data_IF_954458379217
#
_entry.id   IF_954458379217
#
_cell.length_a   1.000
_cell.length_b   1.000
_cell.length_c   1.000
_cell.angle_alpha   90.00
_cell.angle_beta   90.00
_cell.angle_gamma   90.00
#
_symmetry.space_group_name_H-M   'P 1'
#
loop_
_entity.id
_entity.type
_entity.pdbx_description
1 polymer ?
#
# COMPACT_ATOMS: atom_id res chain seq x y z
N UNK A 1 5.46 -9.50 -1.66
CA UNK A 1 4.57 -9.12 -0.99
C UNK A 1 4.50 -9.40 0.66
N UNK A 2 5.15 -11.15 0.78
CA UNK A 2 5.06 -11.57 2.39
C UNK A 2 6.38 -11.98 3.13
N UNK A 3 5.95 -11.78 4.82
CA UNK A 3 7.04 -12.27 5.14
C UNK A 3 6.74 -13.34 6.13
N UNK A 4 7.68 -14.22 6.76
CA UNK A 4 7.45 -15.69 7.57
C UNK A 4 6.62 -15.53 8.71
N UNK A 5 5.83 -16.37 9.07
CA UNK A 5 5.51 -16.67 10.56
C UNK A 5 6.55 -17.23 11.37
N UNK A 6 6.51 -16.67 12.42
CA UNK A 6 7.50 -17.57 13.42
C UNK A 6 6.10 -18.54 14.12
N UNK A 7 6.58 -19.35 13.90
CA UNK A 7 5.50 -20.69 14.52
C UNK A 7 5.88 -20.57 16.35
N UNK A 8 4.44 -20.03 16.90
CA UNK A 8 4.03 -19.92 18.23
C UNK A 8 3.21 -20.46 17.83
N UNK A 9 2.33 -21.58 19.05
CA UNK A 9 1.10 -22.17 19.13
C UNK A 9 -0.03 -21.38 20.21
N UNK A 10 -0.72 -21.42 20.36
CA UNK A 10 -2.25 -21.26 21.89
C UNK A 10 -1.90 -19.73 22.15
N UNK A 11 -3.02 -19.59 22.30
CA UNK A 11 -4.23 -19.41 23.84
C UNK A 11 -3.47 -18.31 24.25
N UNK A 12 -4.41 -17.51 24.78
CA UNK A 12 -4.55 -16.39 25.90
C UNK A 12 -3.77 -14.62 25.07
N UNK A 13 -4.40 -13.76 25.33
CA UNK A 13 -4.30 -12.20 25.22
C UNK A 13 -3.39 -11.90 26.11
N UNK A 14 -2.21 -11.49 25.81
CA UNK A 14 -0.75 -11.17 26.15
C UNK A 14 -0.61 -9.65 25.27
N UNK A 15 -0.67 -8.37 25.48
CA UNK A 15 0.13 -7.30 24.58
C UNK A 15 1.48 -7.77 24.97
N UNK A 16 2.03 -8.06 24.16
CA UNK A 16 3.94 -8.13 24.12
C UNK A 16 4.21 -6.64 23.81
N UNK A 17 4.69 -6.12 24.36
CA UNK A 17 5.37 -5.22 23.70
C UNK A 17 5.95 -5.27 22.84
N UNK A 18 6.06 -4.14 21.79
CA UNK A 18 6.69 -4.15 20.37
C UNK A 18 8.10 -4.28 21.29
N UNK A 19 9.07 -5.07 21.32
CA UNK A 19 10.28 -4.77 21.20
C UNK A 19 10.37 -4.36 19.75
N UNK A 20 10.89 -2.92 19.73
CA UNK A 20 11.09 -1.94 18.67
C UNK A 20 12.49 -3.24 18.31
N UNK A 21 12.03 -3.38 16.59
CA UNK A 21 13.23 -4.09 15.98
C UNK A 21 14.09 -3.41 15.80
N UNK A 22 15.36 -3.48 16.30
CA UNK A 22 16.64 -2.93 16.52
C UNK A 22 16.87 -2.15 14.58
N UNK A 23 17.22 -0.88 14.88
CA UNK A 23 17.19 -0.36 13.44
C UNK A 23 18.05 -1.10 12.69
N UNK A 24 19.31 -0.79 13.01
CA UNK A 24 20.43 -1.11 12.45
C UNK A 24 20.32 -2.69 11.93
N UNK A 25 19.54 -3.74 12.57
CA UNK A 25 19.28 -4.96 12.36
C UNK A 25 18.10 -4.94 10.88
N UNK A 26 17.10 -3.82 10.49
CA UNK A 26 16.63 -4.08 9.35
C UNK A 26 17.50 -3.11 8.41
N UNK A 27 18.36 -2.55 8.80
CA UNK A 27 19.44 -2.23 7.43
C UNK A 27 20.59 -3.23 7.22
N UNK A 28 20.48 -3.85 8.03
CA UNK A 28 21.60 -5.46 7.97
C UNK A 28 20.40 -6.11 6.63
N UNK A 29 19.38 -6.47 6.92
CA UNK A 29 18.49 -7.10 6.90
C UNK A 29 17.66 -6.78 5.35
N UNK A 30 17.99 -5.39 5.03
CA UNK A 30 17.25 -4.49 3.64
C UNK A 30 18.59 -5.04 2.83
N UNK A 31 19.87 -4.60 2.43
CA UNK A 31 20.78 -5.07 1.84
C UNK A 31 21.16 -6.27 1.22
N UNK A 32 21.33 -7.55 2.03
CA UNK A 32 20.99 -8.39 1.33
C UNK A 32 19.83 -9.59 0.38
N UNK A 33 18.66 -8.34 1.04
CA UNK A 33 17.59 -8.88 0.02
C UNK A 33 17.17 -8.03 -1.13
N UNK A 34 17.40 -6.72 -1.44
CA UNK A 34 17.39 -6.15 -2.23
C UNK A 34 18.54 -6.36 -3.14
N UNK A 35 19.64 -6.98 -3.19
CA UNK A 35 20.20 -7.97 -4.13
C UNK A 35 19.98 -9.34 -4.74
N UNK A 36 18.94 -9.72 -3.87
CA UNK A 36 18.33 -11.30 -4.01
C UNK A 36 16.94 -10.52 -5.55
N UNK A 37 16.49 -9.25 -5.17
CA UNK A 37 15.34 -8.69 -6.07
C UNK A 37 15.72 -8.19 -7.01
N UNK A 38 17.21 -7.55 -6.76
CA UNK A 38 17.67 -7.36 -8.68
C UNK A 38 18.03 -8.56 -9.17
N UNK A 39 18.31 -9.55 -8.50
CA UNK A 39 19.11 -10.44 -9.20
C UNK A 39 17.88 -11.67 -9.58
N UNK A 40 16.65 -11.95 -9.37
CA UNK A 40 15.92 -12.39 -9.57
C UNK A 40 15.56 -12.72 -11.10
N UNK A 41 15.44 -14.32 -11.50
CA UNK A 41 15.67 -14.30 -12.98
C UNK A 41 13.86 -14.68 -12.83
N UNK A 42 13.20 -14.76 -11.96
CA UNK A 42 11.59 -14.87 -12.59
C UNK A 42 11.05 -13.68 -13.54
N UNK A 43 10.87 -14.38 -14.79
CA UNK A 43 10.27 -13.22 -15.86
C UNK A 43 9.01 -12.58 -15.26
N UNK A 44 8.55 -12.91 -14.12
CA UNK A 44 7.09 -11.98 -14.22
C UNK A 44 8.21 -10.52 -13.28
N UNK A 45 9.25 -10.68 -12.83
CA UNK A 45 9.93 -9.88 -11.93
C UNK A 45 10.41 -8.79 -13.00
N UNK A 46 11.25 -9.56 -14.00
CA UNK A 46 11.45 -8.79 -15.19
C UNK A 46 10.90 -8.23 -16.10
N UNK A 47 9.47 -8.72 -16.09
CA UNK A 47 8.24 -7.85 -16.79
C UNK A 47 7.28 -6.51 -15.95
N UNK A 48 7.67 -6.95 -15.00
CA UNK A 48 7.22 -5.90 -13.86
C UNK A 48 8.15 -4.68 -14.02
N UNK A 49 9.41 -5.14 -13.84
CA UNK A 49 10.74 -4.46 -14.11
C UNK A 49 10.87 -3.48 -15.16
N UNK A 50 10.42 -3.90 -16.39
CA UNK A 50 11.03 -3.85 -17.77
C UNK A 50 9.66 -2.62 -18.92
N UNK A 51 8.79 -2.61 -17.89
CA UNK A 51 7.31 -1.58 -18.38
C UNK A 51 7.31 -0.35 -18.06
N UNK A 52 6.34 0.44 -18.66
CA UNK A 52 5.77 1.63 -19.16
C UNK A 52 4.69 1.69 -17.70
N UNK A 53 4.65 0.62 -16.61
CA UNK A 53 3.93 0.81 -15.31
C UNK A 53 5.46 0.90 -14.04
N UNK A 54 6.46 1.13 -14.45
CA UNK A 54 7.47 1.79 -13.38
C UNK A 54 6.72 3.00 -12.76
N UNK A 55 6.83 3.07 -11.43
CA UNK A 55 6.58 4.80 -10.85
C UNK A 55 7.37 5.19 -10.99
N UNK A 56 9.00 4.86 -11.04
CA UNK A 56 9.98 6.01 -10.94
C UNK A 56 9.81 6.48 -12.25
N UNK A 57 9.60 6.35 -13.42
CA UNK A 57 9.54 6.83 -14.56
C UNK A 57 8.80 8.02 -14.77
N UNK A 58 8.22 8.37 -13.96
CA UNK A 58 7.22 9.45 -13.53
C UNK A 58 7.76 10.42 -13.12
N UNK A 59 9.02 10.48 -12.46
CA UNK A 59 10.23 11.43 -11.89
C UNK A 59 10.41 13.08 -12.31
N UNK A 60 10.16 12.49 -14.09
CA UNK A 60 9.45 13.83 -15.00
C UNK A 60 8.31 13.83 -15.18
N UNK A 61 8.05 14.94 -14.53
CA UNK A 61 6.56 15.53 -15.09
C UNK A 61 6.08 15.71 -16.36
N UNK A 62 6.73 16.09 -17.53
CA UNK A 62 6.75 16.35 -18.54
C UNK A 62 6.22 14.74 -19.12
N UNK A 63 6.43 13.32 -18.57
CA UNK A 63 5.98 12.34 -18.98
C UNK A 63 4.45 12.15 -18.34
N UNK A 64 4.09 12.94 -16.70
CA UNK A 64 2.56 12.57 -16.69
C UNK A 64 1.77 12.94 -17.47
N UNK A 65 1.49 13.69 -18.02
CA UNK A 65 0.48 14.76 -19.16
C UNK A 65 0.09 14.31 -20.09
N UNK A 66 1.41 13.13 -20.97
CA UNK A 66 1.30 12.75 -21.77
C UNK A 66 0.68 11.20 -21.69
N UNK A 67 1.29 10.38 -20.49
CA UNK A 67 0.61 9.09 -20.23
C UNK A 67 -0.64 8.80 -19.51
N UNK A 68 -0.89 9.86 -18.82
CA UNK A 68 -1.78 9.84 -17.23
C UNK A 68 -2.72 10.37 -17.51
N UNK A 69 -4.34 10.33 -17.44
CA UNK A 69 -5.10 11.17 -17.12
C UNK A 69 -5.90 10.64 -15.51
N UNK A 70 -6.83 11.93 -14.97
CA UNK A 70 -7.36 11.84 -13.85
C UNK A 70 -8.61 11.67 -14.57
N UNK A 71 -9.41 10.74 -13.85
CA UNK A 71 -11.23 10.62 -14.35
C UNK A 71 -11.72 10.28 -12.69
N UNK A 72 -12.99 10.68 -12.33
CA UNK A 72 -13.66 10.21 -11.85
C UNK A 72 -14.81 9.17 -11.55
N UNK A 73 -15.01 8.41 -13.34
CA UNK A 73 -15.30 7.53 -13.34
C UNK A 73 -16.92 7.35 -12.92
N UNK A 74 -17.57 8.51 -13.08
CA UNK A 74 -19.05 8.92 -12.30
C UNK A 74 -18.82 8.80 -11.02
N UNK A 75 -17.54 8.33 -10.31
CA UNK A 75 -18.06 8.82 -8.81
C UNK A 75 -17.91 9.93 -8.58
N UNK A 76 -18.82 10.51 -7.02
CA UNK A 76 -18.63 11.64 -6.52
C UNK A 76 -17.94 12.61 -6.05
N UNK A 77 -17.12 10.56 -5.55
CA UNK A 77 -16.01 11.18 -4.13
C UNK A 77 -14.72 10.19 -4.40
N UNK A 78 -14.33 9.75 -5.75
CA UNK A 78 -13.19 8.91 -5.69
C UNK A 78 -12.94 9.98 -7.32
N UNK A 79 -11.44 9.38 -7.45
CA UNK A 79 -10.34 10.01 -8.60
C UNK A 79 -9.70 9.09 -9.13
N UNK A 80 -9.62 8.41 -10.28
CA UNK A 80 -8.87 7.68 -10.26
C UNK A 80 -8.06 7.95 -11.19
N UNK A 81 -6.30 7.30 -11.32
CA UNK A 81 -5.37 7.81 -12.03
C UNK A 81 -5.43 6.68 -13.50
N UNK A 82 -5.32 7.05 -14.92
CA UNK A 82 -5.62 6.38 -15.74
C UNK A 82 -5.20 6.58 -16.84
N UNK A 83 -4.46 5.33 -17.34
CA UNK A 83 -3.56 5.25 -18.91
C UNK A 83 -4.16 6.25 -19.69
N UNK A 84 -3.33 7.14 -20.33
CA UNK A 84 -4.07 8.32 -21.63
C UNK A 84 -4.57 7.38 -22.42
N UNK A 85 -3.69 6.37 -23.13
CA UNK A 85 -4.14 5.74 -24.33
C UNK A 85 -5.08 4.65 -24.12
N UNK A 86 -5.13 3.96 -22.96
CA UNK A 86 -6.36 2.80 -22.85
C UNK A 86 -7.49 3.05 -22.28
N UNK A 87 -7.48 4.30 -21.51
CA UNK A 87 -8.80 4.46 -20.16
C UNK A 87 -8.36 3.54 -18.98
N UNK A 88 -7.32 2.34 -19.09
CA UNK A 88 -7.38 1.87 -17.87
C UNK A 88 -7.15 2.25 -16.74
N UNK A 89 -7.23 1.70 -15.93
CA UNK A 89 -6.84 1.99 -14.08
C UNK A 89 -4.78 1.89 -14.38
N UNK A 90 -4.55 3.18 -14.19
CA UNK A 90 -2.81 3.30 -14.23
C UNK A 90 -2.09 2.48 -12.35
N UNK A 91 -2.31 1.13 -12.95
CA UNK A 91 -1.92 0.53 -11.63
C UNK A 91 0.15 0.08 -12.04
N UNK A 92 0.94 1.52 -10.95
CA UNK A 92 2.17 1.71 -11.12
C UNK A 92 2.98 0.59 -9.96
N UNK A 93 3.86 0.10 -10.19
CA UNK A 93 4.73 -0.20 -9.60
C UNK A 93 6.06 0.25 -9.09
N UNK A 94 6.40 -0.62 -8.01
CA UNK A 94 7.60 0.17 -7.00
C UNK A 94 8.31 -1.59 -6.13
N UNK A 95 9.55 -1.32 -6.03
CA UNK A 95 10.14 -2.19 -5.47
C UNK A 95 10.44 -1.79 -4.11
N UNK A 96 10.27 -2.44 -3.07
CA UNK A 96 11.26 -2.27 -2.12
C UNK A 96 11.30 -3.27 -0.73
N UNK A 97 11.73 -2.89 0.49
CA UNK A 97 11.41 -4.02 1.31
C UNK A 97 10.61 -2.83 2.01
N UNK A 98 9.79 -4.51 2.92
CA UNK A 98 8.20 -3.71 3.76
C UNK A 98 8.85 -3.60 4.96
N UNK A 99 8.51 -2.75 5.53
CA UNK A 99 9.78 -2.39 7.01
C UNK A 99 8.52 -2.22 7.90
N UNK A 100 7.51 -1.37 7.89
CA UNK A 100 6.27 -1.07 8.73
C UNK A 100 5.02 -1.45 7.70
N UNK A 101 3.80 -2.27 8.90
CA UNK A 101 2.63 -2.12 8.63
C UNK A 101 1.99 -2.13 9.94
N UNK A 102 0.94 -1.33 9.35
CA UNK A 102 -0.10 -1.07 10.54
C UNK A 102 -1.39 -1.82 10.33
N UNK A 103 -2.05 -2.72 11.03
CA UNK A 103 -3.33 -2.70 10.43
C UNK A 103 -4.05 -2.47 11.98
N UNK A 104 -5.17 -1.16 12.28
CA UNK A 104 -6.13 -1.20 13.42
C UNK A 104 -6.74 -2.12 13.54
N UNK A 105 -6.86 -2.39 14.94
CA UNK A 105 -7.27 -3.34 15.86
C UNK A 105 -8.83 -3.28 15.98
N UNK A 106 -9.81 -4.15 14.97
CA UNK A 106 -10.93 -4.21 15.38
C UNK A 106 -11.59 -4.64 16.41
N UNK A 107 -11.88 -3.17 17.24
CA UNK A 107 -12.51 -3.82 18.39
C UNK A 107 -13.91 -3.66 18.12
N UNK A 108 -14.73 -3.75 19.16
CA UNK A 108 -16.30 -3.78 19.58
C UNK A 108 -16.74 -2.58 20.32
N UNK A 109 -15.75 -1.30 20.58
CA UNK A 109 -15.82 0.17 20.58
C UNK A 109 -16.42 0.91 20.17
N UNK A 110 -17.47 1.93 20.43
CA UNK A 110 -18.26 2.44 19.90
C UNK A 110 -17.60 3.29 18.11
N UNK A 111 -18.59 3.13 17.72
CA UNK A 111 -18.17 3.36 15.79
C UNK A 111 -17.73 4.65 15.32
N UNK A 112 -17.79 6.11 16.73
CA UNK A 112 -17.43 6.85 16.20
C UNK A 112 -15.56 7.33 16.07
N UNK A 113 -14.76 6.07 16.35
CA UNK A 113 -13.80 6.66 16.15
C UNK A 113 -13.13 5.59 15.15
N UNK A 114 -14.15 5.02 14.02
CA UNK A 114 -13.87 4.10 13.25
C UNK A 114 -13.28 4.77 11.73
N UNK A 115 -14.24 5.96 12.00
CA UNK A 115 -14.48 6.75 10.56
C UNK A 115 -12.56 7.38 10.33
N UNK A 116 -11.76 7.29 11.50
CA UNK A 116 -10.46 7.26 11.62
C UNK A 116 -9.51 6.23 11.51
N UNK A 117 -9.78 4.73 11.50
CA UNK A 117 -9.18 3.47 11.43
C UNK A 117 -8.92 3.63 9.37
N UNK A 118 -7.60 3.71 9.71
CA UNK A 118 -6.52 3.79 8.32
C UNK A 118 -5.82 2.38 8.74
N UNK A 119 -5.40 1.48 7.82
CA UNK A 119 -4.67 0.66 7.31
C UNK A 119 -3.30 1.36 6.97
N UNK A 120 -1.95 1.09 6.94
CA UNK A 120 -0.96 2.01 6.35
C UNK A 120 0.47 0.84 6.45
N UNK A 121 0.94 1.05 5.36
CA UNK A 121 2.53 0.30 5.05
C UNK A 121 2.95 1.40 4.52
N UNK A 122 4.61 1.19 5.35
CA UNK A 122 6.02 1.51 4.71
C UNK A 122 6.34 0.58 4.15
N UNK A 123 7.19 1.12 3.15
CA UNK A 123 8.12 0.44 2.02
C UNK A 123 9.46 1.16 1.96
N UNK A 124 10.48 0.84 2.51
CA UNK A 124 11.88 1.37 2.03
C UNK A 124 12.80 0.96 1.20
N UNK A 125 13.95 1.35 0.90
CA UNK A 125 14.92 1.07 0.04
C UNK A 125 16.50 1.09 0.43
N UNK A 126 17.35 1.00 0.32
CA UNK A 126 18.47 1.88 0.36
C UNK A 126 18.74 3.05 -0.11
N UNK A 127 19.68 3.74 1.02
CA UNK A 127 19.63 5.16 0.38
C UNK A 127 20.34 5.26 -1.10
N UNK A 128 21.38 4.59 -1.39
CA UNK A 128 21.40 4.69 -2.54
C UNK A 128 20.41 4.25 -3.99
N UNK A 129 19.63 3.99 -3.65
CA UNK A 129 18.87 3.23 -4.61
C UNK A 129 17.94 4.19 -5.56
N UNK A 130 18.53 4.50 -6.72
CA UNK A 130 17.99 5.07 -7.61
C UNK A 130 16.67 5.62 -8.26
N UNK A 131 16.00 4.44 -8.17
CA UNK A 131 14.90 3.82 -8.82
C UNK A 131 13.86 4.56 -7.63
N UNK A 132 14.49 3.60 -6.35
CA UNK A 132 13.41 3.93 -5.31
C UNK A 132 13.34 6.37 -4.85
N UNK A 133 14.14 6.53 -5.00
CA UNK A 133 14.01 7.79 -4.72
C UNK A 133 13.60 8.40 -6.24
N UNK A 134 13.61 8.49 -7.31
CA UNK A 134 12.67 8.38 -8.41
C UNK A 134 11.22 8.26 -8.14
N UNK A 135 10.97 6.60 -7.49
CA UNK A 135 9.52 6.70 -7.24
C UNK A 135 8.79 7.41 -6.21
N UNK A 136 9.81 7.88 -5.52
CA UNK A 136 9.38 9.17 -4.10
C UNK A 136 8.78 10.40 -4.65
N UNK A 137 9.98 10.77 -5.83
CA UNK A 137 9.73 12.01 -6.65
C UNK A 137 8.40 12.13 -7.93
N UNK A 138 7.70 10.80 -7.87
CA UNK A 138 6.85 10.06 -9.12
C UNK A 138 5.82 10.54 -8.39
N UNK A 139 5.68 10.07 -7.05
CA UNK A 139 4.59 10.12 -6.09
C UNK A 139 4.21 11.29 -6.06
N UNK A 140 5.26 12.47 -5.75
CA UNK A 140 4.76 13.97 -5.70
C UNK A 140 4.45 14.75 -6.41
N UNK A 141 4.86 14.13 -7.99
CA UNK A 141 4.65 14.58 -9.03
C UNK A 141 3.17 14.20 -9.27
N UNK A 142 2.83 12.86 -9.14
CA UNK A 142 1.11 12.43 -9.73
C UNK A 142 0.63 13.02 -8.13
N UNK A 143 0.98 13.36 -7.46
CA UNK A 143 -0.45 13.81 -6.55
C UNK A 143 -0.12 15.52 -6.79
N UNK A 144 0.85 16.26 -6.89
CA UNK A 144 0.63 17.25 -7.69
C UNK A 144 -0.49 17.62 -8.58
N UNK A 145 0.03 16.39 -10.15
CA UNK A 145 -0.90 16.63 -11.29
C UNK A 145 -2.13 16.04 -10.90
N UNK A 146 -2.83 14.99 -9.51
CA UNK A 146 -4.44 14.89 -9.45
C UNK A 146 -5.14 16.00 -8.61
N UNK A 147 -4.66 17.01 -7.78
CA UNK A 147 -4.74 17.93 -7.21
C UNK A 147 -5.20 19.10 -8.12
N UNK A 148 -4.74 19.22 -9.00
CA UNK A 148 -5.07 19.94 -10.46
C UNK A 148 -6.11 19.85 -11.03
N UNK A 149 -6.46 18.30 -11.04
CA UNK A 149 -7.70 17.65 -11.39
C UNK A 149 -8.78 17.65 -10.56
N UNK A 150 -8.70 17.59 -9.26
CA UNK A 150 -9.53 17.57 -8.05
C UNK A 150 -9.67 18.32 -6.68
N UNK A 151 -10.57 18.88 -5.91
CA UNK A 151 -10.79 19.55 -5.23
C UNK A 151 -9.86 19.11 -4.09
N UNK A 152 -9.00 19.60 -3.15
CA UNK A 152 -8.15 19.42 -2.61
C UNK A 152 -7.93 18.20 -1.89
N UNK A 153 -7.13 17.03 -2.39
CA UNK A 153 -6.60 16.21 -1.11
C UNK A 153 -6.32 16.74 -0.04
N UNK A 154 -6.33 16.43 1.05
CA UNK A 154 -6.52 16.70 2.61
C UNK A 154 -5.19 16.46 2.95
N UNK A 155 -4.13 17.58 2.29
CA UNK A 155 -2.81 18.10 2.39
C UNK A 155 -1.90 17.21 1.61
N UNK A 156 -0.80 17.93 1.18
CA UNK A 156 -0.14 16.81 0.55
C UNK A 156 1.12 15.89 1.56
N UNK A 157 1.43 14.73 1.26
CA UNK A 157 2.04 13.71 2.31
C UNK A 157 3.54 14.24 2.32
N UNK A 158 2.93 14.64 3.75
CA UNK A 158 4.59 14.52 4.14
C UNK A 158 5.68 13.91 3.72
N UNK A 159 7.34 13.79 3.57
CA UNK A 159 7.92 13.04 3.08
C UNK A 159 8.20 12.09 4.59
N UNK A 160 8.14 10.93 4.53
CA UNK A 160 7.98 9.84 5.35
C UNK A 160 9.44 9.16 5.51
N UNK A 161 9.59 8.65 7.10
CA UNK A 161 11.11 8.10 7.33
C UNK A 161 10.66 6.75 8.14
N UNK A 162 11.56 6.04 7.98
CA UNK A 162 11.98 5.30 9.17
C UNK A 162 13.11 4.97 9.67
N UNK A 163 13.50 5.56 10.47
CA UNK A 163 14.58 5.93 10.95
C UNK A 163 15.43 6.85 10.42
N UNK A 164 16.72 6.74 9.53
CA UNK A 164 17.07 7.50 8.66
C UNK A 164 16.87 7.46 7.19
N UNK A 165 16.09 6.14 6.74
CA UNK A 165 15.73 6.00 5.35
C UNK A 165 14.33 6.66 5.12
N UNK A 166 14.56 7.48 3.84
CA UNK A 166 13.24 7.73 2.96
C UNK A 166 12.17 6.39 2.69
N UNK A 167 10.99 6.40 2.77
CA UNK A 167 10.11 5.32 3.08
C UNK A 167 9.13 6.42 1.90
N UNK A 168 8.21 5.05 1.67
CA UNK A 168 6.90 5.23 0.71
C UNK A 168 5.63 4.77 1.66
N UNK A 169 4.65 5.79 1.83
CA UNK A 169 3.98 5.27 2.84
C UNK A 169 2.73 5.53 1.99
N UNK A 170 1.96 4.07 2.61
CA UNK A 170 0.36 4.33 1.70
C UNK A 170 -0.59 3.77 2.55
N UNK A 171 -1.76 4.94 2.67
CA UNK A 171 -2.68 4.98 3.92
C UNK A 171 -4.00 4.43 2.88
N UNK A 172 -4.49 3.82 3.81
CA UNK A 172 -6.08 3.56 3.06
C UNK A 172 -7.20 3.21 4.47
N UNK A 173 -8.30 3.66 4.20
CA UNK A 173 -9.67 3.88 4.87
C UNK A 173 -9.29 2.23 5.26
N UNK A 174 -9.72 1.70 6.35
CA UNK A 174 -10.74 0.93 6.74
C UNK A 174 -11.93 -0.10 6.41
N UNK A 175 -12.81 1.34 6.14
CA UNK A 175 -14.13 2.10 6.67
C UNK A 175 -14.58 3.06 6.08
N UNK A 176 -15.87 3.60 5.05
CA UNK A 176 -16.19 4.22 4.38
C UNK A 176 -17.23 4.34 4.96
N UNK A 177 -17.55 5.63 5.42
CA UNK A 177 -19.19 5.94 5.63
C UNK A 177 -19.82 5.89 5.01
N UNK A 178 -21.31 5.70 5.40
CA UNK A 178 -22.49 5.10 4.36
C UNK A 178 -22.88 6.27 3.97
N UNK A 179 -22.99 7.43 4.54
CA UNK A 179 -23.58 8.46 3.72
C UNK A 179 -22.59 9.35 2.57
N UNK A 180 -21.16 8.97 2.38
CA UNK A 180 -20.76 9.16 1.32
C UNK A 180 -20.51 8.37 0.31
N UNK A 181 -21.08 7.23 0.24
CA UNK A 181 -21.31 5.99 -0.89
C UNK A 181 -22.59 5.33 -1.10
N UNK A 182 -22.64 5.55 -2.19
CA UNK A 182 -24.10 4.34 -2.83
C UNK A 182 -23.45 3.13 -2.75
N UNK A 183 -22.26 2.81 -3.39
CA UNK A 183 -22.10 1.13 -3.50
C UNK A 183 -22.72 -0.08 -2.50
N UNK A 184 -22.30 -0.96 -3.11
CA UNK A 184 -22.95 -2.21 -2.06
C UNK A 184 -21.67 -2.16 -1.45
N UNK A 185 -22.17 -2.50 -0.06
CA UNK A 185 -21.14 -3.04 0.97
C UNK A 185 -20.40 -4.50 0.65
N UNK A 186 -18.91 -4.76 0.76
CA UNK A 186 -18.71 -6.28 0.90
C UNK A 186 -19.07 -6.77 2.45
N UNK A 187 -18.91 -8.24 2.16
CA UNK A 187 -18.38 -8.74 3.53
C UNK A 187 -17.46 -9.17 3.18
N UNK A 188 -16.61 -8.91 5.01
CA UNK A 188 -14.74 -9.12 5.17
C UNK A 188 -15.14 -10.20 4.82
N UNK A 189 -13.90 -10.49 4.42
CA UNK A 189 -13.35 -12.56 4.34
C UNK A 189 -12.95 -12.74 5.63
N UNK A 190 -12.72 -14.40 5.82
CA UNK A 190 -12.85 -14.64 7.26
C UNK A 190 -10.89 -14.56 7.50
N UNK A 191 -9.86 -14.21 6.81
CA UNK A 191 -8.72 -13.47 7.17
C UNK A 191 -8.46 -12.40 7.78
N UNK A 192 -9.44 -11.53 7.27
CA UNK A 192 -9.80 -10.09 7.70
C UNK A 192 -10.35 -10.15 8.62
N UNK A 193 -11.43 -10.64 8.87
CA UNK A 193 -12.88 -10.72 9.67
C UNK A 193 -12.89 -11.96 10.59
N UNK A 194 -12.05 -12.78 11.24
CA UNK A 194 -11.50 -14.10 11.87
C UNK A 194 -12.61 -14.29 12.81
N UNK A 195 -13.19 -13.15 14.02
CA UNK A 195 -14.19 -13.17 14.89
C UNK A 195 -15.41 -12.80 14.52
N UNK A 196 -15.80 -12.23 13.05
CA UNK A 196 -16.76 -11.44 13.02
C UNK A 196 -17.43 -9.86 13.35
N UNK A 197 -16.53 -9.27 13.77
CA UNK A 197 -16.28 -8.28 14.16
C UNK A 197 -16.76 -7.25 13.66
N UNK A 198 -15.74 -7.16 12.43
CA UNK A 198 -16.02 -6.40 11.53
C UNK A 198 -17.69 -6.36 11.15
N UNK A 199 -17.53 -7.81 10.14
CA UNK A 199 -19.49 -7.77 9.84
C UNK A 199 -20.28 -7.04 10.56
N UNK A 200 -20.05 -7.46 11.96
CA UNK A 200 -20.97 -7.06 13.27
C UNK A 200 -21.58 -5.78 12.71
N UNK A 201 -20.22 -4.85 13.08
CA UNK A 201 -20.27 -3.43 12.92
C UNK A 201 -20.25 -2.81 11.66
N UNK A 202 -20.01 -3.69 9.96
CA UNK A 202 -20.40 -3.18 8.94
C UNK A 202 -22.14 -3.02 9.21
N UNK A 203 -23.19 -4.29 9.52
CA UNK A 203 -24.50 -4.55 10.23
C UNK A 203 -25.06 -3.46 10.88
N UNK A 204 -24.53 -2.98 11.29
CA UNK A 204 -25.14 -1.48 11.71
C UNK A 204 -25.10 -0.46 11.31
N UNK A 205 -24.98 -0.76 10.35
CA UNK A 205 -25.07 0.38 9.08
C UNK A 205 -24.68 1.99 8.70
N UNK A 206 -23.87 2.39 9.92
CA UNK A 206 -23.19 3.42 9.78
C UNK A 206 -21.62 3.73 8.67
N UNK A 207 -21.38 2.00 8.05
CA UNK A 207 -19.96 2.05 7.61
C UNK A 207 -20.25 1.08 6.69
N UNK A 208 -19.19 1.18 5.83
CA UNK A 208 -18.87 -0.01 4.67
C UNK A 208 -17.66 -0.47 3.98
N UNK A 209 -17.39 -1.86 4.23
CA UNK A 209 -16.19 -1.84 4.13
C UNK A 209 -16.48 -2.26 2.07
N UNK A 210 -15.92 -2.28 1.43
CA UNK A 210 -15.44 -1.46 -0.04
C UNK A 210 -14.26 -2.44 -0.37
N UNK A 211 -14.32 -2.51 -2.16
CA UNK A 211 -13.07 -2.99 -2.47
C UNK A 211 -11.72 -2.57 -2.35
N UNK A 212 -12.09 -0.58 -2.72
CA UNK A 212 -10.75 -0.16 -2.20
C UNK A 212 -10.32 -0.25 -0.94
N UNK A 213 -10.99 -1.02 0.32
CA UNK A 213 -10.53 -1.28 1.38
C UNK A 213 -9.38 -1.95 1.44
N UNK A 214 -9.40 -3.33 0.87
CA UNK A 214 -8.73 -4.13 0.67
C UNK A 214 -7.09 -4.19 0.57
N UNK A 215 -6.13 -4.54 1.85
CA UNK A 215 -4.94 -4.45 1.10
C UNK A 215 -4.44 -6.09 1.54
N UNK A 216 -3.97 -6.36 0.27
CA UNK A 216 -3.20 -7.40 -0.44
C UNK A 216 -1.81 -7.79 -0.07
N UNK A 217 -1.51 -8.91 0.52
CA UNK A 217 0.11 -8.91 0.94
C UNK A 217 0.07 -10.34 0.18
N UNK A 218 1.06 -10.89 -0.63
CA UNK A 218 1.75 -11.81 -1.17
C UNK A 218 3.53 -12.59 -1.24
N UNK A 219 3.96 -13.48 -1.20
CA UNK A 219 4.97 -13.50 -0.37
C UNK A 219 6.02 -13.60 -1.47
N UNK A 220 7.27 -12.81 -0.83
CA UNK A 220 8.22 -13.07 -1.87
C UNK A 220 8.94 -14.63 -1.15
N UNK A 221 8.94 -15.26 -2.23
CA UNK A 221 9.73 -16.85 -2.43
C UNK A 221 10.98 -16.33 -2.92
N UNK A 222 11.94 -16.65 -2.49
CA UNK A 222 13.33 -16.48 -2.86
C UNK A 222 13.42 -17.21 -4.00
N UNK A 223 14.05 -17.27 -5.47
CA UNK A 223 13.99 -18.28 -6.28
C UNK A 223 14.73 -18.92 -6.04
N UNK A 224 14.59 -20.73 -5.82
CA UNK A 224 15.40 -21.36 -5.11
C UNK A 224 15.85 -22.19 -7.05
N UNK A 225 16.84 -21.47 -7.49
CA UNK A 225 17.49 -21.70 -8.76
C UNK A 225 17.19 -22.82 -9.66
N UNK A 226 16.47 -23.89 -9.37
CA UNK A 226 16.30 -25.48 -10.40
C UNK A 226 16.71 -25.07 -11.16
N UNK A 227 17.92 -25.04 -11.49
CA UNK A 227 18.44 -25.59 -13.41
C UNK A 227 17.70 -26.46 -13.86
N UNK A 228 16.37 -26.51 -14.41
CA UNK A 228 15.93 -26.83 -15.47
C UNK A 228 16.19 -27.00 -16.66
#
# INVERSE_FOLDING_TARGET
>A
MYFFPQRGLLGNSVFRRHDGCNWDNIKKLVCPMQLDLLQSNKAMIKHLQMKSSQLAQFDDIGKLGNSLTVDSLSSTHTHYLLWANSQEEAVLNIQGVLAEVYIPPITTAEMKSLTKAYQSMKIVALEDDKQFASALHAIDNIENFMMRHSSPMDHPMAPTFIGDLSAIHAENRLLVPRHFCSDAAIDPSQEVDANGVLRATIRKGMHMYMDDNVVLFQEWTKDNGNKT
#
